data_IF_627650238032
#
_entry.id   IF_627650238032
#
_cell.length_a   1.000
_cell.length_b   1.000
_cell.length_c   1.000
_cell.angle_alpha   90.00
_cell.angle_beta   90.00
_cell.angle_gamma   90.00
#
_symmetry.space_group_name_H-M   'P 1'
#
loop_
_entity.id
_entity.type
_entity.pdbx_description
1 polymer ?
#
# COMPACT_ATOMS: atom_id res chain seq x y z
N UNK A 1 -23.08 1.77 -18.78
CA UNK A 1 -22.07 1.65 -20.51
C UNK A 1 -20.82 2.16 -19.94
N UNK A 2 -20.03 1.62 -19.78
CA UNK A 2 -18.57 1.88 -19.34
C UNK A 2 -17.74 1.47 -20.37
N UNK A 3 -17.34 2.24 -21.21
CA UNK A 3 -16.12 1.71 -22.51
C UNK A 3 -15.01 1.67 -21.87
N UNK A 4 -14.06 0.61 -21.68
CA UNK A 4 -12.96 0.07 -21.54
C UNK A 4 -12.36 0.53 -22.68
N UNK A 5 -11.77 2.15 -22.86
CA UNK A 5 -11.09 1.94 -24.64
C UNK A 5 -9.08 1.77 -24.21
N UNK A 6 -9.16 1.87 -22.97
CA UNK A 6 -7.60 1.18 -22.71
C UNK A 6 -7.42 -0.13 -21.72
N UNK A 7 -6.34 -0.58 -22.27
CA UNK A 7 -6.01 -2.33 -22.00
C UNK A 7 -5.19 -1.65 -20.58
N UNK A 8 -4.67 -0.57 -20.42
CA UNK A 8 -3.49 -0.31 -19.13
C UNK A 8 -3.91 1.38 -19.33
N UNK A 9 -3.86 1.69 -17.85
CA UNK A 9 -3.66 2.99 -17.46
C UNK A 9 -2.83 3.21 -16.24
N UNK A 10 -1.97 4.10 -16.70
CA UNK A 10 -0.71 4.08 -15.93
C UNK A 10 -0.88 5.70 -15.34
N UNK A 11 -1.17 6.00 -14.07
CA UNK A 11 -1.03 7.52 -13.37
C UNK A 11 -0.14 7.57 -12.32
N UNK A 12 0.88 8.59 -13.05
CA UNK A 12 1.98 8.44 -11.98
C UNK A 12 1.88 9.96 -11.27
N UNK A 13 1.72 9.93 -9.80
CA UNK A 13 1.61 11.28 -8.50
C UNK A 13 2.95 11.78 -7.87
N UNK A 14 2.99 12.91 -8.25
CA UNK A 14 4.95 13.28 -7.92
C UNK A 14 4.96 14.10 -6.53
N UNK A 15 5.72 13.87 -5.19
CA UNK A 15 6.00 14.71 -4.06
C UNK A 15 5.61 15.89 -3.98
N UNK A 16 5.39 17.08 -5.34
CA UNK A 16 5.15 17.81 -5.61
C UNK A 16 3.12 18.27 -5.34
N UNK A 17 2.69 16.89 -5.61
CA UNK A 17 1.22 16.58 -5.75
C UNK A 17 0.82 16.88 -7.33
N UNK A 18 1.69 16.70 -8.37
CA UNK A 18 1.53 16.78 -9.94
C UNK A 18 0.72 15.23 -9.89
N UNK A 19 -0.17 15.61 -10.89
CA UNK A 19 -0.10 14.13 -11.36
C UNK A 19 -0.41 14.14 -13.15
N UNK A 20 0.57 12.69 -13.73
CA UNK A 20 -0.06 12.68 -14.86
C UNK A 20 -0.31 11.25 -15.09
N UNK A 21 -1.48 11.05 -16.45
CA UNK A 21 -2.13 9.98 -16.87
C UNK A 21 -1.56 9.42 -17.95
N UNK A 22 -1.20 8.22 -18.16
CA UNK A 22 -0.59 7.33 -19.43
C UNK A 22 -1.69 6.54 -19.85
N UNK A 23 -1.55 5.93 -21.07
CA UNK A 23 -2.53 5.12 -21.95
C UNK A 23 -2.40 4.42 -22.56
N UNK A 24 -2.23 2.92 -22.82
CA UNK A 24 -1.70 1.69 -23.56
C UNK A 24 -3.07 1.09 -24.19
N UNK A 25 -3.81 1.46 -25.07
CA UNK A 25 -4.96 0.86 -25.66
C UNK A 25 -4.47 -0.33 -26.42
N UNK A 26 -3.34 -0.68 -26.36
CA UNK A 26 -2.71 -2.17 -27.16
C UNK A 26 -2.97 -3.24 -26.25
N UNK A 27 -3.84 -4.14 -26.32
CA UNK A 27 -4.29 -5.16 -25.18
C UNK A 27 -2.53 -6.15 -25.08
N UNK A 28 -2.11 -7.18 -26.07
CA UNK A 28 -0.72 -6.92 -26.04
C UNK A 28 0.56 -6.65 -25.36
N UNK A 29 0.75 -5.18 -25.56
CA UNK A 29 1.60 -3.93 -25.11
C UNK A 29 1.26 -4.24 -23.58
N UNK A 30 0.05 -3.88 -23.11
CA UNK A 30 -0.01 -3.88 -21.76
C UNK A 30 0.32 -4.50 -20.94
N UNK A 31 -0.19 -6.01 -21.55
CA UNK A 31 0.15 -7.42 -21.05
C UNK A 31 1.95 -7.19 -20.95
N UNK A 32 2.30 -6.85 -21.70
CA UNK A 32 3.75 -7.00 -21.48
C UNK A 32 4.40 -6.05 -20.69
N UNK A 33 3.85 -4.85 -20.57
CA UNK A 33 3.96 -3.84 -19.24
C UNK A 33 3.71 -4.35 -18.24
N UNK A 34 2.40 -5.15 -17.79
CA UNK A 34 2.43 -5.39 -16.89
C UNK A 34 3.08 -7.02 -16.33
N UNK A 35 3.36 -7.96 -16.90
CA UNK A 35 4.36 -8.88 -17.14
C UNK A 35 5.80 -8.45 -16.47
N UNK A 36 6.20 -7.29 -16.76
CA UNK A 36 7.79 -7.14 -16.69
C UNK A 36 8.15 -5.90 -15.23
N UNK A 37 6.59 -5.70 -14.76
CA UNK A 37 6.45 -5.00 -13.84
C UNK A 37 6.64 -5.82 -12.44
N UNK A 38 7.49 -4.91 -11.81
CA UNK A 38 8.22 -5.77 -10.41
C UNK A 38 8.19 -4.97 -9.63
N UNK A 39 7.31 -4.68 -8.42
CA UNK A 39 7.22 -3.64 -7.11
C UNK A 39 8.65 -3.32 -6.80
N UNK A 40 9.32 -4.69 -6.28
CA UNK A 40 10.67 -4.60 -5.76
C UNK A 40 11.62 -3.82 -6.08
N UNK A 41 11.48 -3.77 -7.85
CA UNK A 41 12.62 -2.70 -8.53
C UNK A 41 12.09 -1.50 -9.04
N UNK A 42 10.56 -0.73 -9.15
CA UNK A 42 10.38 0.17 -9.71
C UNK A 42 10.96 1.31 -9.44
N UNK A 43 10.92 1.49 -7.99
CA UNK A 43 11.71 2.86 -7.65
C UNK A 43 13.39 2.26 -7.26
N UNK A 44 13.81 1.42 -7.46
CA UNK A 44 15.28 1.19 -7.39
C UNK A 44 15.85 1.73 -8.38
N UNK A 45 15.76 1.34 -9.30
CA UNK A 45 15.79 2.13 -10.48
C UNK A 45 16.14 3.68 -10.29
N UNK A 46 16.88 4.44 -11.60
CA UNK A 46 17.09 5.73 -11.11
C UNK A 46 15.83 6.87 -11.68
N UNK A 47 15.57 6.21 -12.94
CA UNK A 47 14.71 6.41 -13.67
C UNK A 47 13.20 5.78 -13.87
N UNK A 48 11.81 6.45 -14.12
CA UNK A 48 10.99 5.83 -15.27
C UNK A 48 11.14 6.48 -16.36
N UNK A 49 10.91 5.80 -17.16
CA UNK A 49 11.08 6.44 -18.45
C UNK A 49 8.88 5.88 -19.28
N UNK A 50 8.20 6.81 -19.79
CA UNK A 50 7.13 6.30 -20.36
C UNK A 50 7.57 6.75 -21.66
N UNK A 51 6.98 6.16 -22.98
CA UNK A 51 7.28 6.42 -24.48
C UNK A 51 5.63 6.27 -24.54
N UNK A 52 5.47 6.95 -25.33
CA UNK A 52 4.08 7.35 -25.92
C UNK A 52 4.36 7.45 -27.71
N UNK A 53 3.27 7.63 -28.87
CA UNK A 53 4.01 7.67 -30.08
C UNK A 53 4.65 9.04 -30.10
N UNK A 54 4.04 9.73 -29.47
CA UNK A 54 4.67 11.28 -29.93
C UNK A 54 5.60 11.80 -28.89
N UNK A 55 5.83 11.23 -27.83
CA UNK A 55 6.69 12.02 -26.62
C UNK A 55 7.46 10.98 -25.82
N UNK A 56 7.99 11.18 -24.75
CA UNK A 56 8.91 10.81 -24.26
C UNK A 56 9.32 11.21 -22.97
N UNK A 57 8.55 10.76 -21.85
CA UNK A 57 8.53 10.88 -20.40
C UNK A 57 9.72 10.36 -19.74
N UNK A 58 10.40 11.34 -18.87
CA UNK A 58 11.52 10.66 -17.98
C UNK A 58 11.07 11.25 -16.38
N UNK A 59 10.76 10.69 -15.59
CA UNK A 59 10.55 10.85 -14.32
C UNK A 59 11.61 10.52 -12.75
N UNK A 60 12.65 10.84 -12.73
CA UNK A 60 13.34 10.70 -11.40
C UNK A 60 12.85 9.63 -10.37
N UNK A 61 12.97 8.97 -9.86
CA UNK A 61 12.11 7.90 -9.23
C UNK A 61 12.34 8.44 -7.47
N UNK A 62 13.24 9.14 -7.57
CA UNK A 62 12.96 9.76 -6.25
C UNK A 62 11.88 11.10 -6.47
N UNK A 63 11.20 11.40 -7.13
CA UNK A 63 10.17 12.86 -7.39
C UNK A 63 8.85 12.12 -7.09
N UNK A 64 8.74 10.26 -7.52
CA UNK A 64 7.97 9.79 -7.90
C UNK A 64 7.15 9.31 -6.14
N UNK A 65 6.02 9.72 -6.09
CA UNK A 65 5.54 9.18 -4.20
C UNK A 65 4.55 7.86 -4.57
N UNK A 66 4.13 7.57 -5.83
CA UNK A 66 2.72 6.71 -5.81
C UNK A 66 2.73 6.38 -7.49
N UNK A 67 2.66 4.87 -7.84
CA UNK A 67 2.50 4.80 -9.35
C UNK A 67 0.62 4.23 -8.72
N UNK A 68 -0.35 4.36 -9.57
CA UNK A 68 -1.55 3.45 -9.84
C UNK A 68 -2.06 3.15 -11.35
N UNK A 69 -1.66 1.47 -11.66
CA UNK A 69 -1.69 0.67 -12.70
C UNK A 69 -2.98 0.29 -12.90
N UNK A 70 -4.28 0.65 -13.56
CA UNK A 70 -5.45 0.02 -13.89
C UNK A 70 -5.89 -0.52 -15.32
N UNK A 71 -5.91 -2.32 -14.91
CA UNK A 71 -6.64 -3.30 -15.83
C UNK A 71 -6.66 -4.09 -15.52
N UNK A 72 -8.05 -4.66 -15.99
CA UNK A 72 -9.03 -5.84 -15.78
C UNK A 72 -8.12 -7.03 -15.15
N UNK A 73 -6.83 -7.14 -15.68
CA UNK A 73 -6.32 -8.35 -15.83
C UNK A 73 -4.78 -7.83 -15.03
N UNK A 74 -5.17 -7.44 -13.61
CA UNK A 74 -3.72 -7.25 -13.10
C UNK A 74 -3.09 -8.60 -12.27
N UNK A 75 -1.96 -9.17 -12.39
CA UNK A 75 -1.33 -10.34 -11.94
C UNK A 75 -1.23 -10.24 -10.42
N UNK A 76 -1.53 -11.24 -9.21
CA UNK A 76 -1.37 -11.34 -8.13
C UNK A 76 -0.21 -11.73 -7.90
N UNK A 77 -0.28 -9.86 -7.17
CA UNK A 77 1.51 -10.34 -6.45
C UNK A 77 1.43 -10.55 -5.03
N UNK A 78 2.48 -11.18 -4.85
CA UNK A 78 2.50 -11.43 -3.37
C UNK A 78 2.09 -10.61 -2.26
N UNK A 79 2.47 -10.89 -1.07
CA UNK A 79 2.24 -9.73 0.30
C UNK A 79 2.91 -10.74 1.22
N UNK A 80 4.17 -10.03 2.03
CA UNK A 80 5.12 -10.75 2.69
C UNK A 80 4.04 -11.54 3.89
N UNK A 81 4.93 -12.11 4.43
CA UNK A 81 4.90 -13.08 5.92
C UNK A 81 3.30 -13.65 5.54
N UNK A 82 2.42 -13.11 6.86
CA UNK A 82 1.01 -13.81 7.19
C UNK A 82 0.31 -12.33 6.68
N UNK A 83 0.21 -12.00 5.53
CA UNK A 83 -0.54 -11.08 4.92
C UNK A 83 -1.03 -11.77 3.31
N UNK A 84 -3.06 -11.80 3.43
CA UNK A 84 -3.13 -12.40 2.00
C UNK A 84 -3.46 -11.10 1.14
N UNK A 85 -3.89 -9.76 1.41
CA UNK A 85 -4.57 -8.85 0.79
C UNK A 85 -3.88 -8.04 1.38
N UNK A 86 -4.00 -6.61 0.50
CA UNK A 86 -4.03 -5.45 1.22
C UNK A 86 -4.79 -4.85 0.18
N UNK A 87 -5.81 -3.96 0.32
CA UNK A 87 -6.64 -2.84 -0.35
C UNK A 87 -7.26 -1.63 -0.19
N UNK A 88 -6.79 -0.66 -1.27
CA UNK A 88 -7.47 0.57 -0.73
C UNK A 88 -9.12 0.68 -0.55
N UNK A 89 -9.16 1.34 0.46
CA UNK A 89 -11.06 1.60 0.50
C UNK A 89 -10.65 2.94 0.51
N UNK A 90 -11.71 3.87 0.44
CA UNK A 90 -12.75 4.91 0.52
C UNK A 90 -12.26 5.56 1.76
N UNK A 91 -12.11 6.73 1.96
CA UNK A 91 -12.36 7.36 3.50
C UNK A 91 -13.25 7.00 4.74
N UNK A 92 -14.26 7.18 3.46
CA UNK A 92 -15.93 6.67 4.62
C UNK A 92 -15.58 5.40 4.80
N UNK A 93 -15.59 4.49 4.34
CA UNK A 93 -15.19 3.33 4.58
C UNK A 93 -14.31 2.60 5.55
N UNK A 94 -12.80 3.76 5.37
CA UNK A 94 -12.40 3.31 6.61
C UNK A 94 -12.68 3.75 7.77
N UNK A 95 -13.64 5.37 7.80
CA UNK A 95 -14.47 5.93 8.80
C UNK A 95 -15.29 4.71 9.62
N UNK A 96 -15.80 3.80 9.02
CA UNK A 96 -17.31 3.23 9.44
C UNK A 96 -16.48 1.35 9.89
N UNK A 97 -15.57 1.81 9.85
CA UNK A 97 -14.61 0.17 10.02
C UNK A 97 -13.61 0.30 11.36
N UNK A 98 -12.98 1.20 11.37
CA UNK A 98 -12.18 1.66 12.37
C UNK A 98 -12.43 2.10 13.42
N UNK A 99 -12.51 0.93 14.41
CA UNK A 99 -12.71 1.70 16.22
C UNK A 99 -11.87 1.65 16.73
N UNK A 100 -11.24 3.21 16.89
CA UNK A 100 -10.80 3.49 17.93
C UNK A 100 -10.97 3.27 19.57
N UNK A 101 -12.38 2.66 19.55
CA UNK A 101 -12.29 2.44 20.94
C UNK A 101 -12.17 0.77 21.19
N UNK A 102 -11.36 0.06 20.25
CA UNK A 102 -10.97 -0.99 20.13
C UNK A 102 -9.18 -1.10 20.87
N UNK A 103 -8.89 -0.92 21.93
CA UNK A 103 -7.64 -0.73 22.23
C UNK A 103 -6.57 -2.00 21.72
N UNK A 104 -5.54 -1.13 22.11
CA UNK A 104 -4.23 -2.09 21.36
C UNK A 104 -4.20 -3.57 22.65
N UNK A 105 -3.93 -4.95 21.85
CA UNK A 105 -4.06 -5.88 22.86
C UNK A 105 -4.84 -6.59 23.28
N UNK A 106 -6.51 -6.27 23.48
CA UNK A 106 -7.57 -6.32 23.93
C UNK A 106 -7.99 -8.30 23.09
N UNK A 107 -7.44 -8.20 21.61
CA UNK A 107 -7.77 -9.12 20.89
C UNK A 107 -6.88 -10.47 21.09
N UNK A 108 -7.15 -11.61 21.50
CA UNK A 108 -6.63 -12.60 21.58
C UNK A 108 -6.38 -13.45 20.12
N UNK A 109 -5.68 -13.99 19.35
CA UNK A 109 -5.77 -14.55 17.44
C UNK A 109 -5.79 -15.90 18.16
N UNK A 110 -6.46 -16.45 16.99
CA UNK A 110 -6.77 -17.47 17.16
C UNK A 110 -5.81 -18.44 15.99
N UNK A 111 -4.97 -19.85 16.16
CA UNK A 111 -4.36 -20.03 15.05
C UNK A 111 -5.48 -20.61 13.73
N UNK A 112 -4.96 -20.36 12.62
CA UNK A 112 -6.26 -20.92 11.67
C UNK A 112 -6.92 -19.39 11.31
N UNK A 113 -7.29 -18.38 12.08
CA UNK A 113 -8.28 -17.48 12.43
C UNK A 113 -7.51 -16.19 11.50
N UNK A 114 -8.78 -15.89 10.16
CA UNK A 114 -7.98 -14.49 9.44
C UNK A 114 -8.85 -13.45 10.54
N UNK A 115 -8.21 -12.08 9.98
CA UNK A 115 -8.26 -10.66 10.76
C UNK A 115 -7.76 -9.58 10.07
N UNK A 116 -8.23 -8.47 10.46
CA UNK A 116 -8.50 -7.42 9.53
C UNK A 116 -7.67 -5.92 10.09
N UNK A 117 -6.80 -5.65 9.66
CA UNK A 117 -6.14 -4.50 10.11
C UNK A 117 -6.61 -3.05 9.56
N UNK A 118 -6.80 -2.07 9.90
CA UNK A 118 -6.80 -0.83 9.23
C UNK A 118 -5.58 -0.35 8.97
N UNK A 119 -5.14 0.61 8.23
CA UNK A 119 -3.85 1.69 8.25
C UNK A 119 -4.46 2.90 7.68
N UNK A 120 -3.63 3.86 7.64
CA UNK A 120 -4.12 5.17 6.95
C UNK A 120 -2.47 5.45 6.87
N UNK A 121 -1.79 6.31 5.80
CA UNK A 121 -0.72 6.45 4.68
C UNK A 121 -0.97 7.72 4.75
N UNK A 122 0.08 8.52 4.92
CA UNK A 122 0.76 10.31 4.74
C UNK A 122 1.61 10.03 3.69
N UNK A 123 1.60 10.71 2.13
CA UNK A 123 2.77 10.89 1.78
C UNK A 123 3.00 12.23 1.69
N UNK A 124 4.38 12.62 1.25
CA UNK A 124 5.27 14.02 0.78
C UNK A 124 3.97 15.14 0.36
N UNK A 125 3.12 15.00 -0.48
CA UNK A 125 2.69 15.59 -1.30
C UNK A 125 1.66 16.03 -0.10
N UNK A 126 0.84 15.13 1.03
CA UNK A 126 -0.24 15.89 1.80
C UNK A 126 -1.16 14.34 1.57
N UNK A 127 -1.31 13.85 0.39
CA UNK A 127 -2.10 12.81 0.19
C UNK A 127 -2.19 11.72 1.32
N UNK A 128 -3.14 11.52 1.55
CA UNK A 128 -3.84 10.13 2.08
C UNK A 128 -4.38 8.90 1.60
N UNK A 129 -3.82 7.71 2.11
CA UNK A 129 -4.46 6.73 1.97
C UNK A 129 -4.75 5.67 2.82
N UNK A 130 -5.99 5.29 2.58
CA UNK A 130 -6.78 4.15 3.63
C UNK A 130 -6.80 2.88 2.77
N UNK A 131 -6.44 2.02 3.94
CA UNK A 131 -5.69 0.66 3.68
C UNK A 131 -6.71 -0.30 4.28
N UNK A 132 -7.44 -1.55 3.83
CA UNK A 132 -7.64 -2.77 4.47
C UNK A 132 -6.55 -3.66 4.45
N UNK A 133 -6.20 -4.00 5.39
CA UNK A 133 -5.20 -5.45 5.55
C UNK A 133 -5.78 -7.09 6.01
N UNK A 134 -5.44 -7.56 5.03
CA UNK A 134 -6.13 -8.49 5.56
C UNK A 134 -5.07 -10.12 5.88
N UNK A 135 -4.74 -10.57 7.18
CA UNK A 135 -4.03 -11.24 7.50
C UNK A 135 -4.44 -12.64 7.75
N UNK A 136 -3.82 -13.96 7.41
CA UNK A 136 -4.05 -15.17 8.14
C UNK A 136 -3.06 -15.53 9.22
N UNK A 137 -3.49 -16.04 10.53
CA UNK A 137 -2.43 -16.61 11.44
C UNK A 137 -2.17 -18.27 11.10
N UNK A 138 -1.13 -18.43 11.04
CA UNK A 138 -0.98 -19.87 10.69
C UNK A 138 -1.56 -20.92 11.81
N UNK A 139 -1.82 -22.30 11.49
CA UNK A 139 -2.02 -23.02 12.01
C UNK A 139 -1.50 -23.76 12.74
N UNK A 140 -0.13 -23.31 12.85
CA UNK A 140 1.01 -24.77 13.51
C UNK A 140 2.05 -23.66 14.26
N UNK A 141 1.85 -22.28 14.41
CA UNK A 141 2.36 -21.50 15.43
C UNK A 141 1.42 -21.68 16.61
N UNK A 142 1.96 -21.57 17.63
CA UNK A 142 1.63 -20.92 19.10
C UNK A 142 0.92 -19.07 18.54
N UNK A 143 -0.07 -19.17 19.12
CA UNK A 143 -0.60 -17.73 18.31
C UNK A 143 0.35 -16.82 18.54
N UNK A 144 0.07 -15.62 17.66
CA UNK A 144 1.25 -14.39 17.16
C UNK A 144 1.97 -14.35 18.59
N UNK A 145 2.97 -14.89 18.69
CA UNK A 145 3.99 -14.49 19.96
C UNK A 145 5.17 -14.35 18.94
N UNK A 146 4.91 -12.95 17.97
CA UNK A 146 5.73 -12.24 17.22
C UNK A 146 6.19 -11.76 18.75
N UNK A 147 7.80 -12.13 18.44
CA UNK A 147 8.63 -11.85 19.16
C UNK A 147 8.55 -10.43 19.41
N UNK A 148 8.85 -9.94 20.73
CA UNK A 148 8.77 -7.96 20.49
C UNK A 148 9.82 -7.74 19.71
N UNK A 149 11.06 -8.11 19.52
CA UNK A 149 12.03 -7.87 18.46
C UNK A 149 11.36 -8.06 16.82
N UNK A 150 11.08 -9.04 16.44
CA UNK A 150 10.21 -9.52 15.62
C UNK A 150 9.46 -8.15 15.15
N UNK A 151 8.71 -7.48 15.43
CA UNK A 151 7.59 -6.28 15.55
C UNK A 151 8.83 -4.58 15.37
N UNK A 152 9.05 -4.29 15.84
CA UNK A 152 10.69 -3.17 15.75
C UNK A 152 11.23 -4.02 14.50
N UNK A 153 11.32 -4.29 13.54
CA UNK A 153 11.66 -4.67 12.79
C UNK A 153 10.89 -5.40 11.38
N UNK A 154 9.67 -5.44 12.02
CA UNK A 154 8.53 -5.65 10.94
C UNK A 154 8.46 -3.84 10.40
N UNK A 155 8.24 -3.37 11.18
CA UNK A 155 8.15 -1.37 11.16
C UNK A 155 9.21 -1.37 10.06
N UNK A 156 10.52 -1.45 10.79
CA UNK A 156 11.56 -0.72 9.72
C UNK A 156 11.96 -1.48 8.48
N UNK A 157 11.39 -2.67 8.32
CA UNK A 157 11.22 -3.43 7.20
C UNK A 157 10.41 -2.71 6.07
N UNK A 158 8.97 -2.50 6.83
CA UNK A 158 8.37 -1.46 6.41
C UNK A 158 8.86 -0.34 5.20
N UNK A 159 9.30 0.38 6.16
CA UNK A 159 10.23 1.60 6.05
C UNK A 159 10.92 1.70 5.23
N UNK A 160 11.26 0.54 4.97
CA UNK A 160 12.51 0.36 4.57
C UNK A 160 12.63 -0.46 3.15
N UNK A 161 11.45 -0.67 2.86
CA UNK A 161 11.11 -1.51 1.78
C UNK A 161 11.44 -0.78 0.76
N UNK A 162 11.73 -1.56 -0.30
CA UNK A 162 11.77 -0.83 -1.77
C UNK A 162 11.09 -0.44 -2.75
N UNK A 163 9.39 -0.78 -2.14
CA UNK A 163 8.20 -0.29 -2.82
C UNK A 163 7.46 -0.99 -1.43
N UNK A 164 5.93 -0.67 -1.75
CA UNK A 164 5.14 -0.71 -0.76
C UNK A 164 3.33 -0.83 -1.66
N UNK A 165 3.06 -1.90 -2.09
CA UNK A 165 2.17 -2.29 -3.28
C UNK A 165 0.52 -2.53 -2.72
N UNK A 166 -0.51 -2.36 -2.89
CA UNK A 166 -1.61 -2.88 -2.92
C UNK A 166 -2.70 -2.68 -4.06
N UNK A 167 -4.04 -3.38 -3.90
CA UNK A 167 -4.95 -3.59 -4.41
C UNK A 167 -5.83 -3.24 -4.73
N UNK A 168 -6.34 -1.79 -6.01
CA UNK A 168 -7.37 -0.90 -5.51
C UNK A 168 -8.62 -1.01 -5.68
N UNK A 169 -9.32 -0.46 -4.75
CA UNK A 169 -10.89 -0.70 -4.94
C UNK A 169 -11.68 -0.69 -6.04
N UNK A 170 -11.05 0.14 -7.17
CA UNK A 170 -11.89 -0.20 -8.59
C UNK A 170 -11.01 -1.16 -9.90
N UNK A 171 -10.29 -1.78 -9.48
CA UNK A 171 -9.39 -2.81 -10.06
C UNK A 171 -8.08 -2.01 -10.43
N UNK A 172 -6.87 -2.65 -10.73
CA UNK A 172 -5.57 -2.79 -10.98
C UNK A 172 -4.94 -2.67 -9.28
N UNK A 173 -3.56 -2.24 -9.66
CA UNK A 173 -2.61 -1.89 -8.43
C UNK A 173 -2.04 -0.73 -7.99
N UNK A 174 -1.72 0.01 -7.36
CA UNK A 174 -1.22 0.95 -6.54
C UNK A 174 0.19 0.25 -5.93
N UNK A 175 1.48 1.32 -6.33
CA UNK A 175 2.93 0.86 -6.24
C UNK A 175 3.39 1.85 -5.34
N UNK A 176 3.82 2.11 -4.12
CA UNK A 176 4.23 3.23 -3.29
C UNK A 176 5.50 3.39 -2.54
N UNK A 177 6.27 4.72 -2.99
CA UNK A 177 7.50 4.68 -2.85
C UNK A 177 7.67 5.36 -1.32
N UNK A 178 8.17 4.42 -0.57
CA UNK A 178 8.48 4.53 1.00
C UNK A 178 9.41 6.11 1.28
N UNK A 179 9.91 6.18 0.42
CA UNK A 179 10.97 7.32 0.28
C UNK A 179 10.18 8.28 0.54
N UNK A 180 9.12 8.61 0.48
CA UNK A 180 7.89 9.55 0.29
C UNK A 180 6.37 9.15 1.44
N UNK A 181 6.83 8.36 2.09
CA UNK A 181 5.94 8.22 3.57
C UNK A 181 6.22 9.10 4.53
N UNK A 182 5.36 9.66 5.18
CA UNK A 182 5.45 10.59 5.89
C UNK A 182 4.93 9.91 7.60
N UNK A 183 4.03 9.66 6.97
CA UNK A 183 3.36 8.97 8.31
C UNK A 183 2.78 7.83 8.23
N UNK A 184 2.73 6.65 9.06
CA UNK A 184 1.88 5.31 8.85
C UNK A 184 1.45 5.01 10.52
N UNK A 185 0.16 4.68 10.36
CA UNK A 185 -0.89 4.47 11.74
C UNK A 185 -1.99 3.14 11.51
N UNK A 186 -2.05 2.22 12.22
CA UNK A 186 -2.85 1.17 12.05
C UNK A 186 -3.56 0.82 13.47
N UNK A 187 -5.01 0.35 12.66
CA UNK A 187 -6.02 0.08 13.60
C UNK A 187 -6.77 -1.09 13.56
N UNK A 188 -6.62 -1.92 15.01
CA UNK A 188 -5.80 -1.61 15.96
C UNK A 188 -4.79 -1.53 15.78
N UNK A 189 -3.46 -1.12 16.68
CA UNK A 189 -2.59 -1.17 16.53
C UNK A 189 -2.18 -2.23 16.93
N UNK A 190 -0.96 -2.48 17.05
CA UNK A 190 -0.19 -3.88 18.08
C UNK A 190 -0.39 -3.94 19.30
N UNK A 191 -0.21 -5.29 19.80
CA UNK A 191 -1.02 -5.55 21.65
C UNK A 191 -0.05 -4.69 22.10
N UNK A 192 1.73 -5.07 22.34
CA UNK A 192 2.58 -4.41 21.97
C UNK A 192 3.58 -3.64 21.52
N UNK A 193 3.55 -2.30 22.40
CA UNK A 193 4.34 -1.01 21.84
C UNK A 193 5.36 -1.61 21.75
N UNK A 194 6.69 -1.33 20.44
CA UNK A 194 8.10 -1.13 20.89
C UNK A 194 8.58 -0.63 21.66
N UNK A 195 9.73 -1.16 22.39
CA UNK A 195 10.65 -0.95 23.54
C UNK A 195 10.83 0.58 23.64
N UNK A 196 11.05 1.19 22.04
CA UNK A 196 11.81 2.88 22.21
C UNK A 196 10.52 3.32 21.73
N UNK A 197 8.97 2.75 22.04
CA UNK A 197 8.38 3.96 21.82
C UNK A 197 7.78 4.92 22.66
N UNK A 198 7.74 5.76 22.19
CA UNK A 198 6.59 6.36 23.24
C UNK A 198 4.66 6.35 23.59
N UNK A 199 5.02 6.65 24.61
CA UNK A 199 3.28 6.58 24.59
C UNK A 199 2.85 7.75 24.84
N UNK A 200 1.92 8.15 23.73
CA UNK A 200 0.80 9.39 23.74
C UNK A 200 -0.15 9.03 23.07
N UNK A 201 -1.60 9.34 23.03
CA UNK A 201 -2.49 9.31 22.67
C UNK A 201 -2.13 10.83 21.59
N UNK A 202 -2.95 10.53 20.28
CA UNK A 202 -3.44 11.74 19.36
C UNK A 202 -4.43 12.94 20.16
N UNK A 203 -4.31 13.47 20.41
CA UNK A 203 -5.72 15.04 20.62
C UNK A 203 -6.18 15.24 19.18
N UNK A 204 -7.04 14.46 18.78
CA UNK A 204 -7.40 14.39 17.49
C UNK A 204 -6.69 13.83 16.46
N UNK A 205 -8.18 13.34 15.83
CA UNK A 205 -7.75 12.50 14.10
C UNK A 205 -8.21 13.92 13.45
N UNK A 206 -6.81 14.14 12.20
CA UNK A 206 -7.17 15.26 11.38
C UNK A 206 -8.38 15.55 11.00
N UNK A 207 -9.42 14.57 10.67
CA UNK A 207 -10.41 14.53 9.67
C UNK A 207 -12.08 15.03 10.77
N UNK A 208 -11.69 14.96 12.17
CA UNK A 208 -12.63 15.59 12.87
C UNK A 208 -13.28 17.38 13.13
#
# INVERSE_FOLDING_TARGET
>A
MYTYLSALEIDIRLSNGNKTRFVQSQRETAKRVVEHLHPERLFAQKQLILAGEHSLSVYPCAAIERIDFLTEDFPTWSFPRNITDIVEIPESDFLAHYDLNTARGQRRFRPGESFRVYSELELTSGQQLFREIHLLIPPEEPGPEILPIDRTIIFQQLCHAPSLHLRRSGGGMIVINPSHLVRMTFYPGPADAPENAWLADSEGHPWQ
#
